data_IF_919298379708
#
_entry.id   IF_919298379708
#
_cell.length_a   1.000
_cell.length_b   1.000
_cell.length_c   1.000
_cell.angle_alpha   90.00
_cell.angle_beta   90.00
_cell.angle_gamma   90.00
#
_symmetry.space_group_name_H-M   'P 1'
#
loop_
_entity.id
_entity.type
_entity.pdbx_description
1 polymer ?
#
# COMPACT_ATOMS: atom_id res chain seq x y z
N UNK A 1 -2.23 19.09 4.25
CA UNK A 1 -2.76 17.83 2.68
C UNK A 1 -3.29 16.52 3.36
N UNK A 2 -4.08 15.81 2.32
CA UNK A 2 -4.67 14.37 2.78
C UNK A 2 -3.86 13.60 1.63
N UNK A 3 -3.72 12.56 2.76
CA UNK A 3 -2.99 11.09 1.92
C UNK A 3 -3.86 10.30 2.39
N UNK A 4 -4.19 9.35 0.80
CA UNK A 4 -4.79 8.38 1.17
C UNK A 4 -3.64 7.19 1.23
N UNK A 5 -3.61 6.04 2.22
CA UNK A 5 -2.27 4.84 2.77
C UNK A 5 -3.01 3.89 1.93
N UNK A 6 -1.91 3.28 1.28
CA UNK A 6 -2.62 1.99 1.05
C UNK A 6 -0.80 1.03 1.33
N UNK A 7 -1.54 -0.13 2.32
CA UNK A 7 -0.39 -0.77 2.91
C UNK A 7 -1.03 -1.72 3.83
N UNK A 8 -0.13 -3.42 3.94
CA UNK A 8 -0.29 -4.25 4.79
C UNK A 8 0.32 -4.41 6.23
N UNK A 9 1.81 -5.18 6.20
CA UNK A 9 2.72 -5.54 6.88
C UNK A 9 2.99 -4.58 7.78
N UNK A 10 3.63 -4.82 9.21
CA UNK A 10 4.54 -3.68 9.81
C UNK A 10 5.24 -2.63 9.24
N UNK A 11 5.88 -3.07 8.25
CA UNK A 11 6.82 -1.91 7.31
C UNK A 11 5.82 -0.90 7.29
N UNK A 12 5.11 -1.17 6.23
CA UNK A 12 3.62 -0.15 6.16
C UNK A 12 3.08 0.54 7.20
N UNK A 13 2.69 0.06 8.31
CA UNK A 13 2.16 0.26 9.62
C UNK A 13 3.28 1.44 10.11
N UNK A 14 4.40 0.99 10.03
CA UNK A 14 5.55 2.25 10.03
C UNK A 14 5.45 3.56 10.12
N UNK A 15 5.61 3.11 8.42
CA UNK A 15 5.49 4.77 7.81
C UNK A 15 3.86 5.45 7.69
N UNK A 16 2.82 4.52 7.94
CA UNK A 16 1.18 4.97 8.09
C UNK A 16 1.50 5.96 9.61
N UNK A 17 2.09 5.14 10.82
CA UNK A 17 1.94 6.29 11.60
C UNK A 17 3.09 7.39 11.83
N UNK A 18 4.37 7.47 11.11
CA UNK A 18 4.88 8.08 10.63
C UNK A 18 3.84 9.38 10.17
N UNK A 19 3.77 8.98 8.99
CA UNK A 19 2.33 10.31 8.50
C UNK A 19 1.83 10.85 9.59
N UNK A 20 0.91 9.91 10.20
CA UNK A 20 0.20 10.28 11.18
C UNK A 20 0.86 11.57 12.02
N UNK A 21 2.07 11.16 12.82
CA UNK A 21 2.78 11.83 14.12
C UNK A 21 2.95 13.45 13.06
N UNK A 22 3.66 13.22 11.74
CA UNK A 22 3.59 14.53 11.13
C UNK A 22 2.52 15.24 10.66
N UNK A 23 1.31 14.71 10.85
CA UNK A 23 0.16 15.90 11.24
C UNK A 23 -0.59 15.35 9.57
N UNK A 24 0.09 14.41 8.70
CA UNK A 24 -1.49 14.37 7.93
C UNK A 24 -2.01 13.65 8.10
N UNK A 25 -3.47 14.17 7.21
CA UNK A 25 -4.72 13.58 7.33
C UNK A 25 -5.21 12.44 6.24
N UNK A 26 -5.45 11.59 7.29
CA UNK A 26 -5.41 10.23 6.25
C UNK A 26 -7.29 9.97 6.25
N UNK A 27 -7.76 10.24 5.54
CA UNK A 27 -9.44 10.25 5.26
C UNK A 27 -9.55 8.61 5.00
N UNK A 28 -8.74 7.97 4.42
CA UNK A 28 -9.06 6.67 4.20
C UNK A 28 -7.62 5.75 3.69
N UNK A 29 -7.78 4.08 4.64
CA UNK A 29 -6.42 3.38 4.33
C UNK A 29 -7.32 1.94 3.53
N UNK A 30 -6.40 1.83 2.52
CA UNK A 30 -6.49 0.86 1.85
C UNK A 30 -5.36 -0.60 2.47
N UNK A 31 -6.05 -1.74 2.58
CA UNK A 31 -5.27 -2.62 3.63
C UNK A 31 -5.85 -4.31 2.64
N UNK A 32 -5.07 -5.09 2.39
CA UNK A 32 -5.45 -6.49 2.15
C UNK A 32 -6.29 -7.17 3.27
N UNK A 33 -7.46 -7.92 2.87
CA UNK A 33 -8.44 -8.65 3.49
C UNK A 33 -7.67 -9.42 5.24
N UNK A 34 -8.56 -9.28 5.89
CA UNK A 34 -7.79 -9.91 7.44
C UNK A 34 -7.45 -11.58 6.95
N UNK A 35 -6.54 -12.12 7.06
CA UNK A 35 -6.09 -13.57 7.00
C UNK A 35 -6.13 -14.48 8.11
N UNK A 36 -6.39 -15.97 7.78
CA UNK A 36 -6.14 -16.37 8.78
C UNK A 36 -4.96 -16.59 9.53
N UNK A 37 -4.22 -16.96 10.86
CA UNK A 37 -3.11 -16.27 11.55
C UNK A 37 -3.11 -17.17 12.81
N UNK A 38 -2.16 -18.08 12.96
CA UNK A 38 -2.09 -18.70 14.51
C UNK A 38 -2.35 -19.55 14.56
N UNK A 39 -2.50 -20.52 15.68
CA UNK A 39 -2.79 -21.66 16.09
C UNK A 39 -4.28 -21.43 15.97
N UNK A 40 -4.98 -22.38 15.59
CA UNK A 40 -6.60 -22.17 15.66
C UNK A 40 -7.24 -21.41 14.16
N UNK A 41 -6.37 -20.62 13.39
CA UNK A 41 -6.73 -20.04 12.24
C UNK A 41 -7.60 -19.15 12.34
N UNK A 42 -7.69 -18.10 13.43
CA UNK A 42 -8.48 -16.95 13.38
C UNK A 42 -8.31 -15.77 12.41
N UNK A 43 -9.24 -15.16 11.88
CA UNK A 43 -9.12 -14.32 11.25
C UNK A 43 -8.37 -13.04 12.12
N UNK A 44 -6.77 -12.74 11.43
CA UNK A 44 -6.34 -11.33 11.87
C UNK A 44 -6.27 -10.43 10.72
N UNK A 45 -6.44 -9.16 11.66
CA UNK A 45 -6.51 -7.69 11.08
C UNK A 45 -5.04 -7.32 10.63
N UNK A 46 -4.34 -6.82 9.60
CA UNK A 46 -3.36 -6.38 9.09
C UNK A 46 -2.58 -5.74 10.13
N UNK A 47 -1.04 -5.21 10.15
CA UNK A 47 -1.02 -4.48 11.09
C UNK A 47 -1.66 -2.57 11.09
N UNK A 48 -1.51 -2.65 9.56
CA UNK A 48 -1.98 -1.22 9.07
C UNK A 48 -3.23 -1.28 9.43
N UNK A 49 -4.32 -2.20 9.38
CA UNK A 49 -5.86 -2.15 9.63
C UNK A 49 -5.84 -1.99 11.08
N UNK A 50 -4.81 -2.37 11.81
CA UNK A 50 -5.00 -1.93 13.30
C UNK A 50 -4.49 -0.72 13.56
N UNK A 51 -3.45 -0.08 12.88
CA UNK A 51 -3.30 1.54 12.97
C UNK A 51 -4.45 2.65 12.66
N UNK A 52 -4.88 2.30 11.77
CA UNK A 52 -6.28 2.77 11.17
C UNK A 52 -7.51 2.75 12.29
N UNK A 53 -7.78 1.74 12.62
CA UNK A 53 -8.86 1.52 13.36
C UNK A 53 -8.67 2.50 14.82
N UNK A 54 -6.88 2.21 15.20
CA UNK A 54 -6.95 3.25 16.46
C UNK A 54 -6.91 4.47 16.15
N UNK A 55 -6.83 4.92 15.33
CA UNK A 55 -6.68 6.35 14.77
C UNK A 55 -8.76 7.00 14.25
N UNK A 56 -9.49 5.70 14.27
CA UNK A 56 -10.73 6.12 13.80
C UNK A 56 -10.63 6.36 12.32
N UNK A 57 -10.01 5.50 11.59
CA UNK A 57 -9.89 5.96 10.14
C UNK A 57 -10.56 4.78 9.47
N UNK A 58 -11.20 5.63 8.46
CA UNK A 58 -12.18 4.48 7.50
C UNK A 58 -11.30 3.49 6.48
N UNK A 59 -11.83 2.08 6.76
CA UNK A 59 -10.77 1.25 6.06
C UNK A 59 -11.14 0.54 4.80
N UNK A 60 -10.83 0.20 3.89
CA UNK A 60 -11.34 -0.33 2.62
C UNK A 60 -10.44 -1.76 2.52
N UNK A 61 -11.12 -3.04 1.98
CA UNK A 61 -10.18 -4.39 2.33
C UNK A 61 -10.60 -4.55 0.98
N UNK A 62 -10.70 -4.11 -0.44
CA UNK A 62 -11.03 -5.17 -1.70
C UNK A 62 -10.04 -6.26 -2.03
N UNK A 63 -10.22 -7.05 -2.27
CA UNK A 63 -9.87 -8.23 -3.04
C UNK A 63 -8.81 -8.25 -4.41
N UNK A 64 -9.43 -7.29 -5.11
CA UNK A 64 -8.49 -6.11 -5.86
C UNK A 64 -9.02 -5.12 -6.47
N UNK A 65 -8.30 -4.23 -6.87
CA UNK A 65 -8.53 -2.87 -7.40
C UNK A 65 -8.49 -3.19 -9.00
N UNK A 66 -8.78 -4.72 -9.52
CA UNK A 66 -8.70 -4.22 -11.30
C UNK A 66 -10.39 -4.65 -11.31
N UNK A 67 -10.97 -3.24 -11.98
CA UNK A 67 -12.92 -3.70 -12.59
C UNK A 67 -12.45 -4.73 -13.86
N UNK A 68 -11.63 -4.80 -14.11
CA UNK A 68 -11.63 -6.03 -15.29
C UNK A 68 -11.71 -7.88 -14.60
N UNK A 69 -11.40 -7.68 -13.46
CA UNK A 69 -11.27 -9.00 -12.76
C UNK A 69 -12.40 -10.05 -13.27
N UNK A 70 -11.43 -11.36 -13.85
CA UNK A 70 -12.65 -12.06 -14.09
C UNK A 70 -13.73 -12.88 -12.77
N UNK A 71 -13.32 -12.90 -11.78
CA UNK A 71 -14.29 -13.06 -10.78
C UNK A 71 -15.23 -11.82 -10.46
N UNK A 72 -16.27 -12.09 -10.76
CA UNK A 72 -17.60 -11.07 -9.94
C UNK A 72 -17.28 -9.83 -8.94
N UNK A 73 -17.03 -10.91 -8.03
CA UNK A 73 -17.06 -10.06 -6.42
C UNK A 73 -15.75 -9.35 -6.46
N UNK A 74 -14.70 -9.77 -7.14
CA UNK A 74 -13.51 -9.22 -7.12
C UNK A 74 -13.59 -7.96 -8.10
N UNK A 75 -14.10 -7.92 -9.22
CA UNK A 75 -14.66 -6.71 -10.21
C UNK A 75 -15.48 -5.42 -9.35
N UNK A 76 -16.85 -6.63 -8.51
CA UNK A 76 -17.42 -5.30 -7.63
C UNK A 76 -16.90 -4.14 -6.96
N UNK A 77 -15.69 -5.09 -6.28
CA UNK A 77 -15.07 -4.45 -4.77
C UNK A 77 -14.52 -3.33 -5.28
N UNK A 78 -13.74 -4.28 -6.34
CA UNK A 78 -12.81 -3.02 -7.27
C UNK A 78 -13.19 -1.85 -7.66
N UNK A 79 -14.72 -1.66 -8.13
CA UNK A 79 -15.62 -0.51 -8.67
C UNK A 79 -15.62 0.09 -7.08
N UNK A 80 -16.55 -0.21 -6.28
CA UNK A 80 -16.37 0.25 -5.81
C UNK A 80 -15.43 1.17 -4.61
N UNK A 81 -14.43 0.43 -4.62
CA UNK A 81 -13.63 0.93 -3.95
C UNK A 81 -12.80 2.42 -4.61
N UNK A 82 -12.85 2.15 -6.01
CA UNK A 82 -12.73 3.34 -7.01
C UNK A 82 -14.02 4.58 -6.81
N UNK A 83 -15.26 4.05 -6.87
CA UNK A 83 -16.09 5.35 -6.57
C UNK A 83 -15.56 5.70 -5.30
N UNK A 84 -15.36 5.17 -4.26
CA UNK A 84 -15.04 5.68 -2.73
C UNK A 84 -13.76 6.43 -3.04
N UNK A 85 -12.43 6.41 -3.81
CA UNK A 85 -11.21 7.19 -4.27
C UNK A 85 -11.72 8.00 -4.90
N UNK A 86 -12.62 8.37 -5.95
CA UNK A 86 -12.76 9.50 -6.95
C UNK A 86 -13.72 10.19 -6.12
N UNK A 87 -14.64 9.44 -4.91
CA UNK A 87 -15.24 10.53 -4.11
C UNK A 87 -14.84 11.19 -3.21
N UNK A 88 -13.16 11.08 -2.64
CA UNK A 88 -12.53 11.35 -2.04
C UNK A 88 -11.79 12.50 -2.41
N UNK A 89 -11.65 13.95 -1.42
CA UNK A 89 -10.86 14.99 -1.91
C UNK A 89 -9.14 14.53 -0.96
N UNK A 90 -8.00 14.56 -2.06
CA UNK A 90 -7.11 13.99 -1.53
C UNK A 90 -6.01 14.18 -2.17
N UNK A 91 -4.81 14.49 -1.95
CA UNK A 91 -3.86 15.06 -2.92
C UNK A 91 -2.91 13.97 -3.08
N UNK A 92 -2.94 12.77 -2.68
CA UNK A 92 -1.47 12.04 -2.96
C UNK A 92 -1.62 10.49 -2.35
N UNK A 93 -2.03 9.27 -2.93
CA UNK A 93 -1.75 8.16 -2.50
C UNK A 93 -0.26 7.74 -2.25
N UNK A 94 -0.07 7.46 -0.60
CA UNK A 94 0.95 7.11 -0.33
C UNK A 94 0.79 5.27 -0.08
N UNK A 95 1.38 4.28 -0.79
CA UNK A 95 1.86 2.99 -1.19
C UNK A 95 2.85 2.36 -0.42
N UNK A 96 2.64 1.21 0.24
CA UNK A 96 3.85 0.51 1.06
C UNK A 96 3.59 -0.74 1.37
N UNK A 97 3.94 -1.51 0.66
CA UNK A 97 4.17 -3.10 0.80
C UNK A 97 2.58 -3.45 0.76
N UNK A 98 1.99 -2.92 -0.20
CA UNK A 98 0.20 -3.20 -0.47
C UNK A 98 0.17 -4.53 -0.57
N UNK A 99 0.59 -5.08 -1.76
CA UNK A 99 0.43 -6.36 -1.96
C UNK A 99 -0.47 -7.22 -3.09
N UNK A 100 -1.31 -5.53 -3.40
CA UNK A 100 -2.27 -5.65 -5.07
C UNK A 100 -1.84 -4.62 -6.01
N UNK A 101 -1.71 -5.39 -6.82
CA UNK A 101 -0.99 -4.16 -8.09
C UNK A 101 -2.53 -3.28 -8.24
N UNK A 102 -1.98 -1.71 -8.25
CA UNK A 102 -2.82 -0.93 -8.69
C UNK A 102 -2.82 -0.60 -10.21
N UNK A 103 -4.07 -0.79 -10.66
CA UNK A 103 -4.14 -0.68 -12.18
C UNK A 103 -4.36 0.42 -12.92
N UNK A 104 -4.07 1.28 -14.00
CA UNK A 104 -3.65 2.63 -14.40
C UNK A 104 -4.96 3.32 -14.42
N UNK A 105 -6.17 3.01 -14.01
CA UNK A 105 -7.35 3.42 -13.70
C UNK A 105 -7.58 3.78 -12.17
N UNK A 106 -6.80 3.22 -11.20
CA UNK A 106 -6.70 3.99 -9.81
C UNK A 106 -4.79 4.69 -10.41
N UNK A 107 -3.84 4.95 -10.70
CA UNK A 107 -2.78 5.51 -10.73
C UNK A 107 -3.49 7.18 -11.17
N UNK A 108 -4.55 6.81 -12.09
CA UNK A 108 -5.00 7.84 -12.87
C UNK A 108 -6.02 8.76 -12.04
N UNK A 109 -6.39 8.40 -11.05
CA UNK A 109 -7.22 8.98 -9.93
C UNK A 109 -6.58 10.37 -9.11
N UNK A 110 -5.07 10.24 -8.75
CA UNK A 110 -4.28 11.22 -7.59
C UNK A 110 -3.23 10.40 -8.06
N UNK A 111 -1.84 11.14 -8.11
CA UNK A 111 -0.27 10.99 -8.06
C UNK A 111 -0.42 10.33 -6.68
N UNK A 112 0.62 8.85 -7.03
CA UNK A 112 0.56 7.72 -6.16
C UNK A 112 2.32 7.98 -6.04
N UNK A 113 2.74 7.80 -4.59
CA UNK A 113 4.27 7.47 -4.21
C UNK A 113 4.41 5.90 -3.56
N UNK A 114 4.56 5.94 -3.85
CA UNK A 114 5.40 4.34 -3.01
C UNK A 114 6.86 4.36 -2.36
N UNK A 115 6.83 3.60 -1.22
CA UNK A 115 7.89 3.20 -0.52
C UNK A 115 8.30 2.09 -0.46
N UNK A 116 9.04 2.10 -1.27
CA UNK A 116 10.24 0.55 -1.29
C UNK A 116 11.30 0.43 -0.67
N UNK A 117 11.01 -0.82 0.11
CA UNK A 117 12.03 -1.50 1.02
C UNK A 117 13.06 -1.60 0.53
N UNK A 118 13.81 -1.22 -0.33
CA UNK A 118 15.21 -1.37 -1.00
C UNK A 118 16.20 -0.35 -1.68
N UNK A 119 17.44 -0.52 -1.67
CA UNK A 119 17.89 0.55 -2.78
C UNK A 119 18.06 0.50 -4.23
N UNK A 120 16.74 1.11 -4.50
CA UNK A 120 16.51 0.69 -6.33
C UNK A 120 17.81 1.24 -7.08
N UNK A 121 17.97 0.49 -7.96
CA UNK A 121 17.06 -0.40 -8.79
C UNK A 121 17.25 -1.80 -8.44
N UNK A 122 18.14 -1.70 -7.60
CA UNK A 122 18.81 -3.54 -6.91
C UNK A 122 17.17 -3.72 -5.84
N UNK A 123 16.76 -5.06 -6.03
CA UNK A 123 15.35 -5.20 -5.39
C UNK A 123 14.23 -5.63 -5.92
N UNK A 124 13.86 -4.77 -7.27
CA UNK A 124 12.70 -4.49 -7.65
C UNK A 124 11.65 -5.70 -7.32
N UNK A 125 10.53 -5.44 -6.94
CA UNK A 125 9.20 -6.70 -6.76
C UNK A 125 9.03 -6.53 -6.08
N UNK A 126 8.50 -7.55 -4.97
CA UNK A 126 7.70 -8.42 -3.92
C UNK A 126 9.30 -8.57 -2.72
N UNK A 127 9.05 -8.16 -2.07
CA UNK A 127 9.78 -9.19 -0.64
C UNK A 127 11.38 -8.29 -0.94
N UNK A 128 11.60 -6.90 -1.45
CA UNK A 128 12.93 -6.71 -1.06
C UNK A 128 13.65 -6.69 -0.45
N UNK A 129 13.04 -6.18 1.24
CA UNK A 129 14.14 -6.80 2.72
C UNK A 129 14.13 -8.02 2.36
N UNK A 130 13.62 -9.66 2.35
CA UNK A 130 13.90 -10.84 2.59
C UNK A 130 15.04 -11.00 1.58
N UNK A 131 15.06 -10.31 0.54
CA UNK A 131 15.90 -10.69 -0.73
C UNK A 131 17.13 -10.20 -0.28
N UNK A 132 17.59 -8.83 0.21
CA UNK A 132 18.85 -8.37 0.80
C UNK A 132 19.11 -9.12 1.81
N UNK A 133 18.41 -9.65 2.71
CA UNK A 133 19.15 -10.53 3.68
C UNK A 133 19.79 -11.73 3.31
N UNK A 134 18.97 -12.48 2.63
CA UNK A 134 19.56 -13.95 2.21
C UNK A 134 20.32 -13.52 1.04
N UNK A 135 20.83 -12.08 0.36
CA UNK A 135 21.96 -12.39 -0.89
C UNK A 135 22.57 -11.78 0.48
N UNK A 136 22.87 -11.83 2.01
CA UNK A 136 24.20 -10.96 2.48
C UNK A 136 24.61 -9.45 2.45
N UNK A 137 23.86 -8.62 1.25
CA UNK A 137 23.88 -7.10 1.46
C UNK A 137 24.05 -6.96 2.56
N UNK A 138 25.43 -5.76 2.65
CA UNK A 138 25.95 -5.31 3.46
C UNK A 138 25.18 -4.14 3.93
N UNK A 139 24.46 -3.69 2.94
CA UNK A 139 23.62 -2.26 3.21
C UNK A 139 21.99 -2.60 2.17
N UNK A 140 20.91 -1.91 3.19
CA UNK A 140 19.84 -1.68 2.29
C UNK A 140 19.31 -0.33 2.70
N UNK A 141 17.94 -0.08 2.07
CA UNK A 141 17.37 1.03 2.97
C UNK A 141 16.40 1.38 1.90
N UNK A 142 15.55 2.82 1.61
CA UNK A 142 14.57 3.05 1.48
C UNK A 142 14.36 3.24 0.10
N UNK A 143 13.51 3.88 -0.82
CA UNK A 143 13.29 4.30 -1.80
C UNK A 143 11.78 5.16 -2.02
N UNK A 144 11.78 6.29 -2.18
CA UNK A 144 10.56 7.03 -2.63
C UNK A 144 10.60 7.33 -4.33
N UNK A 145 9.61 6.65 -4.20
CA UNK A 145 9.22 6.77 -5.98
C UNK A 145 8.14 7.18 -6.62
N UNK A 146 8.03 8.19 -7.42
CA UNK A 146 6.18 7.51 -8.33
C UNK A 146 6.33 6.56 -8.81
N UNK A 147 4.72 6.44 -8.98
CA UNK A 147 3.85 5.04 -9.05
C UNK A 147 3.78 5.24 -10.77
N UNK A 148 4.13 4.20 -11.68
CA UNK A 148 3.39 4.05 -13.17
C UNK A 148 3.26 2.79 -13.20
N UNK A 149 2.74 2.54 -14.12
CA UNK A 149 2.46 1.35 -14.39
C UNK A 149 3.39 0.25 -15.03
N UNK A 150 3.89 -0.65 -14.02
CA UNK A 150 4.69 -1.22 -14.18
C UNK A 150 5.48 -1.72 -12.78
N UNK A 151 6.20 -2.65 -12.51
CA UNK A 151 6.61 -3.27 -11.22
C UNK A 151 7.69 -2.22 -10.67
N UNK A 152 7.90 -1.63 -10.28
CA UNK A 152 8.82 -0.33 -9.10
C UNK A 152 9.52 0.07 -10.40
N UNK A 153 9.24 0.85 -11.55
CA UNK A 153 9.92 1.53 -12.99
C UNK A 153 9.50 3.19 -12.45
N UNK A 154 8.49 3.32 -12.12
CA UNK A 154 8.64 4.99 -11.72
C UNK A 154 9.81 5.88 -11.37
N UNK A 155 9.42 7.24 -11.42
CA UNK A 155 11.03 7.55 -11.36
C UNK A 155 11.26 8.03 -9.40
N UNK A 156 13.10 8.02 -9.28
CA UNK A 156 13.21 7.58 -7.99
C UNK A 156 13.00 9.23 -7.33
N UNK A 157 12.74 9.39 -6.25
CA UNK A 157 12.71 10.88 -5.82
C UNK A 157 13.46 10.99 -4.66
N UNK A 158 13.72 10.06 -3.42
CA UNK A 158 14.13 9.94 -2.53
C UNK A 158 14.81 8.39 -2.17
N UNK A 159 16.43 8.65 -1.87
CA UNK A 159 16.78 7.24 -1.39
C UNK A 159 17.80 7.28 -0.24
N UNK A 160 17.17 6.75 1.21
CA UNK A 160 17.78 6.53 2.00
C UNK A 160 18.49 4.91 2.39
#
# INVERSE_FOLDING_TARGET
>A
MKVVFAGTPEFAACALRALLDAGFEIPLVLTQPDRPAGRGMQLQASAVKQVALEHGIEVLQPLSLRMDAKDPQRALEAQAAHERLRGLDYDVMVVAAYGLILPRSTLDIAPCINIHGSLLPRWRGAAPIHRAIESGDVETGVTIMGMEEGLDTGPMMLIE
#
